data_IF_830455499893
#
_entry.id   IF_830455499893
#
_cell.length_a   1.000
_cell.length_b   1.000
_cell.length_c   1.000
_cell.angle_alpha   90.00
_cell.angle_beta   90.00
_cell.angle_gamma   90.00
#
_symmetry.space_group_name_H-M   'P 1'
#
loop_
_entity.id
_entity.type
_entity.pdbx_description
1 polymer ?
#
# COMPACT_ATOMS: atom_id res chain seq x y z
N UNK A 1 6.06 10.55 -26.12
CA UNK A 1 5.91 10.64 -24.41
C UNK A 1 6.17 11.14 -24.53
N UNK A 2 5.23 11.92 -23.11
CA UNK A 2 6.03 12.83 -22.41
C UNK A 2 7.05 12.54 -21.01
N UNK A 3 8.20 13.48 -20.82
CA UNK A 3 8.89 13.50 -19.88
C UNK A 3 8.36 13.39 -18.28
N UNK A 4 7.56 14.04 -18.17
CA UNK A 4 6.67 14.11 -16.79
C UNK A 4 5.98 12.78 -16.57
N UNK A 5 5.39 12.65 -17.58
CA UNK A 5 4.71 10.67 -16.67
C UNK A 5 5.54 9.45 -16.86
N UNK A 6 6.79 10.03 -17.79
CA UNK A 6 7.78 8.33 -17.33
C UNK A 6 8.68 8.83 -15.56
N UNK A 7 8.26 9.97 -16.05
CA UNK A 7 9.02 10.62 -14.28
C UNK A 7 8.57 10.01 -12.94
N UNK A 8 6.98 10.46 -13.15
CA UNK A 8 6.38 10.14 -12.41
C UNK A 8 6.14 8.69 -12.09
N UNK A 9 6.38 7.97 -13.11
CA UNK A 9 5.98 6.59 -13.02
C UNK A 9 7.28 5.75 -12.12
N UNK A 10 8.39 6.09 -12.28
CA UNK A 10 9.67 5.65 -12.07
C UNK A 10 9.34 6.27 -10.51
N UNK A 11 9.62 7.28 -10.20
CA UNK A 11 8.91 7.70 -8.94
C UNK A 11 8.18 6.90 -7.95
N UNK A 12 6.89 6.92 -8.34
CA UNK A 12 6.04 5.65 -8.01
C UNK A 12 6.85 4.67 -7.85
N UNK A 13 7.27 3.55 -8.73
CA UNK A 13 8.24 2.61 -8.61
C UNK A 13 8.80 2.70 -7.55
N UNK A 14 9.81 3.60 -7.23
CA UNK A 14 10.74 4.06 -6.29
C UNK A 14 10.11 4.21 -4.73
N UNK A 15 8.79 5.02 -4.58
CA UNK A 15 8.11 4.56 -3.29
C UNK A 15 7.71 3.45 -3.11
N UNK A 16 7.00 2.45 -3.86
CA UNK A 16 6.37 1.63 -4.23
C UNK A 16 7.97 0.41 -3.08
N UNK A 17 9.21 0.37 -4.18
CA UNK A 17 10.07 -0.37 -3.60
C UNK A 17 10.38 -0.42 -1.95
N UNK A 18 10.35 1.26 -1.79
CA UNK A 18 10.73 1.53 -0.25
C UNK A 18 10.07 1.32 0.49
N UNK A 19 8.18 1.03 0.43
CA UNK A 19 7.52 0.69 1.16
C UNK A 19 7.55 -0.65 1.40
N UNK A 20 8.21 -1.28 0.48
CA UNK A 20 8.07 -3.16 0.58
C UNK A 20 9.33 -3.39 1.13
N UNK A 21 10.13 -2.66 1.41
CA UNK A 21 11.66 -2.50 1.56
C UNK A 21 11.79 -2.38 3.62
N UNK A 22 10.64 -1.40 3.56
CA UNK A 22 10.66 -0.65 4.98
C UNK A 22 9.95 -2.54 5.65
N UNK A 23 9.22 -3.09 5.25
CA UNK A 23 8.58 -4.46 5.67
C UNK A 23 9.68 -5.26 5.95
N UNK A 24 10.23 -5.49 5.19
CA UNK A 24 11.91 -6.63 5.24
C UNK A 24 12.44 -6.10 6.69
N UNK A 25 12.90 -4.86 6.56
CA UNK A 25 13.75 -4.52 7.30
C UNK A 25 13.13 -3.80 9.40
N UNK A 26 11.70 -4.28 8.95
CA UNK A 26 11.23 -4.32 10.27
C UNK A 26 11.22 -4.79 11.83
N UNK A 27 11.71 -3.75 12.64
CA UNK A 27 11.99 -4.42 13.98
C UNK A 27 10.34 -4.64 14.79
N UNK A 28 10.43 -6.11 15.38
CA UNK A 28 9.03 -6.44 16.04
C UNK A 28 8.80 -5.35 16.68
N UNK A 29 8.08 -4.16 16.67
CA UNK A 29 7.84 -2.93 17.19
C UNK A 29 6.04 -2.31 16.58
N UNK A 30 5.68 -1.46 17.37
CA UNK A 30 4.50 -0.84 16.66
C UNK A 30 4.00 -0.30 16.05
N UNK A 31 5.19 0.26 14.96
CA UNK A 31 4.79 0.78 14.01
C UNK A 31 4.70 0.06 12.43
N UNK A 32 3.91 -1.11 12.85
CA UNK A 32 3.41 -1.97 11.74
C UNK A 32 2.06 -1.18 10.89
N UNK A 33 1.08 -0.51 11.57
CA UNK A 33 0.13 0.15 11.32
C UNK A 33 0.76 1.25 10.41
N UNK A 34 1.41 2.11 10.62
CA UNK A 34 2.52 2.74 9.75
C UNK A 34 2.83 2.16 8.31
N UNK A 35 3.39 1.45 8.79
CA UNK A 35 4.41 0.58 7.39
C UNK A 35 3.02 0.71 6.55
N UNK A 36 2.11 -0.52 6.79
CA UNK A 36 0.67 -0.33 6.05
C UNK A 36 0.28 0.94 5.41
N UNK A 37 -0.20 1.73 6.35
CA UNK A 37 -0.15 3.21 5.89
C UNK A 37 1.16 3.70 4.36
N UNK A 38 2.30 3.58 4.41
CA UNK A 38 2.74 3.93 3.58
C UNK A 38 2.69 2.86 2.58
N UNK A 39 2.38 1.73 2.88
CA UNK A 39 2.32 0.63 1.63
C UNK A 39 1.29 1.22 0.49
N UNK A 40 -0.08 1.70 1.36
CA UNK A 40 -1.36 2.22 0.96
C UNK A 40 -1.15 3.73 -0.07
N UNK A 41 0.39 4.26 0.45
CA UNK A 41 0.03 5.44 -0.01
C UNK A 41 0.86 5.33 -1.32
N UNK A 42 2.08 4.51 -1.29
CA UNK A 42 2.71 4.19 -2.30
C UNK A 42 2.05 3.44 -3.52
N UNK A 43 0.90 2.39 -3.35
CA UNK A 43 0.38 1.64 -4.04
C UNK A 43 -1.07 2.48 -4.47
N UNK A 44 -1.20 4.15 -4.15
CA UNK A 44 -2.58 4.75 -4.82
C UNK A 44 -1.32 5.70 -5.85
N UNK A 45 -0.06 6.39 -5.44
CA UNK A 45 0.97 6.47 -6.04
C UNK A 45 1.61 5.63 -7.63
N UNK A 46 1.39 4.26 -7.25
CA UNK A 46 1.61 3.69 -8.43
C UNK A 46 0.26 3.53 -9.42
N UNK A 47 -1.17 3.68 -8.83
CA UNK A 47 -2.10 3.17 -9.39
C UNK A 47 -2.57 4.83 -10.94
N UNK A 48 -1.88 5.63 -9.74
CA UNK A 48 -2.19 6.86 -10.51
C UNK A 48 -1.24 7.32 -11.68
N UNK A 49 -0.04 7.38 -11.37
CA UNK A 49 0.87 7.01 -12.44
C UNK A 49 0.76 6.20 -13.52
N UNK A 50 0.09 5.00 -12.82
CA UNK A 50 -0.25 3.90 -14.50
C UNK A 50 -1.49 4.80 -15.36
N UNK A 51 -2.46 5.41 -14.69
CA UNK A 51 -3.51 6.19 -15.73
C UNK A 51 -2.65 7.17 -16.47
N UNK A 52 -1.86 7.99 -15.35
CA UNK A 52 -1.18 8.94 -16.51
C UNK A 52 -0.29 8.66 -17.21
N UNK A 53 0.57 7.49 -17.49
CA UNK A 53 1.11 7.03 -18.88
C UNK A 53 0.19 6.41 -19.35
N UNK A 54 -1.01 5.68 -19.21
CA UNK A 54 -2.40 5.50 -19.96
C UNK A 54 -2.50 5.59 -20.75
N UNK A 55 -3.03 7.54 -20.55
CA UNK A 55 -3.29 8.41 -21.03
C UNK A 55 -2.43 8.88 -22.17
N UNK A 56 -1.01 8.63 -21.98
CA UNK A 56 -0.14 9.31 -22.63
C UNK A 56 0.66 8.40 -23.99
N UNK A 57 -0.32 7.20 -23.63
CA UNK A 57 0.08 6.73 -24.52
C UNK A 57 1.14 5.10 -24.48
N UNK A 58 1.55 5.28 -23.05
CA UNK A 58 2.67 4.26 -22.56
C UNK A 58 1.71 2.83 -22.63
N UNK A 59 2.69 1.93 -23.28
CA UNK A 59 2.66 0.52 -22.95
C UNK A 59 3.46 -0.32 -21.86
N UNK A 60 2.78 -1.08 -21.09
CA UNK A 60 3.43 -1.87 -19.91
C UNK A 60 4.29 -2.70 -20.28
N UNK A 61 5.57 -2.41 -20.37
CA UNK A 61 6.46 -3.26 -20.41
C UNK A 61 6.55 -4.51 -19.24
N UNK A 62 6.15 -5.61 -19.58
CA UNK A 62 5.77 -7.40 -19.05
C UNK A 62 6.47 -7.07 -17.68
N UNK A 63 6.24 -6.82 -16.62
CA UNK A 63 7.07 -7.23 -15.02
C UNK A 63 7.31 -8.76 -15.20
N UNK A 64 8.71 -9.48 -14.94
CA UNK A 64 8.67 -10.88 -14.96
C UNK A 64 8.02 -11.14 -13.28
N UNK A 65 6.90 -11.58 -12.76
CA UNK A 65 6.70 -12.31 -11.27
C UNK A 65 6.72 -11.95 -10.54
N UNK A 66 5.92 -11.12 -9.72
CA UNK A 66 6.10 -10.90 -8.33
C UNK A 66 6.73 -11.47 -7.28
N UNK A 67 7.88 -10.53 -6.82
CA UNK A 67 8.39 -10.81 -5.71
C UNK A 67 7.21 -11.66 -4.63
N UNK A 68 7.90 -12.27 -4.13
CA UNK A 68 7.31 -13.04 -2.79
C UNK A 68 6.94 -12.08 -1.96
N UNK A 69 5.88 -11.54 -1.25
CA UNK A 69 5.66 -10.57 -0.45
C UNK A 69 6.40 -10.60 1.13
N UNK A 70 6.75 -9.49 1.50
CA UNK A 70 7.76 -9.44 2.61
C UNK A 70 7.12 -10.59 3.99
N UNK A 71 7.67 -11.31 4.69
CA UNK A 71 7.26 -11.71 5.68
C UNK A 71 6.20 -11.62 6.28
N UNK A 72 6.32 -9.86 7.33
CA UNK A 72 4.90 -10.16 8.15
C UNK A 72 3.69 -9.28 7.14
N UNK A 73 3.73 -9.57 5.54
CA UNK A 73 3.04 -9.80 4.87
C UNK A 73 2.46 -10.68 4.53
N UNK A 74 2.75 -11.87 4.86
CA UNK A 74 2.57 -13.29 4.24
C UNK A 74 1.53 -13.68 5.26
N UNK A 75 1.12 -14.83 4.82
CA UNK A 75 -0.26 -15.49 5.63
C UNK A 75 0.80 -16.65 6.34
N UNK A 76 -0.29 -16.48 7.65
CA UNK A 76 0.29 -17.61 9.11
C UNK A 76 1.74 -16.51 9.90
N UNK A 77 2.09 -15.50 9.37
CA UNK A 77 3.06 -14.84 9.92
C UNK A 77 2.77 -14.02 11.59
N UNK A 78 1.05 -14.73 11.81
CA UNK A 78 0.70 -13.79 12.89
C UNK A 78 0.23 -12.65 13.00
N UNK A 79 -0.13 -11.94 11.25
CA UNK A 79 -0.57 -10.50 11.25
C UNK A 79 -1.74 -9.81 12.28
N UNK A 80 -1.17 -8.90 12.57
CA UNK A 80 -2.18 -8.24 13.52
C UNK A 80 -3.51 -7.70 12.46
N UNK A 81 -5.04 -7.69 13.00
CA UNK A 81 -5.86 -7.26 12.67
C UNK A 81 -7.00 -8.14 12.02
N UNK A 82 -8.31 -7.70 11.50
CA UNK A 82 -9.04 -8.43 11.29
C UNK A 82 -8.95 -9.53 9.76
N UNK A 83 -9.20 -10.55 10.26
CA UNK A 83 -8.76 -11.97 8.74
C UNK A 83 -9.47 -12.02 7.53
N UNK A 84 -10.48 -11.09 7.88
CA UNK A 84 -11.57 -10.29 6.21
C UNK A 84 -10.81 -9.59 6.00
N UNK A 85 -10.51 -8.51 6.32
CA UNK A 85 -9.27 -7.20 5.51
C UNK A 85 -8.07 -8.46 4.92
N UNK A 86 -7.44 -9.31 5.63
CA UNK A 86 -6.19 -9.82 4.61
C UNK A 86 -6.44 -10.49 3.98
N UNK A 87 -7.82 -11.41 4.01
CA UNK A 87 -7.92 -11.64 3.17
C UNK A 87 -8.26 -11.59 1.88
N UNK A 88 -8.97 -10.26 1.44
CA UNK A 88 -8.89 -9.22 0.76
C UNK A 88 -7.71 -9.11 0.01
N UNK A 89 -6.53 -8.50 1.19
CA UNK A 89 -5.38 -8.26 0.54
C UNK A 89 -4.87 -8.96 0.09
N UNK A 90 -4.82 -10.23 0.32
CA UNK A 90 -4.17 -11.20 -0.27
C UNK A 90 -4.82 -11.78 -1.68
N UNK A 91 -6.01 -11.55 -2.02
CA UNK A 91 -6.64 -11.36 -3.26
C UNK A 91 -5.98 -10.05 -4.22
N UNK A 92 -5.88 -9.35 -3.76
CA UNK A 92 -5.53 -7.88 -4.15
C UNK A 92 -4.19 -7.86 -4.57
N UNK A 93 -3.22 -8.65 -3.72
CA UNK A 93 -1.94 -9.06 -3.91
C UNK A 93 -2.11 -9.95 -5.35
N UNK A 94 -2.76 -11.41 -5.48
CA UNK A 94 -2.63 -11.99 -6.40
C UNK A 94 -3.51 -11.63 -7.47
N UNK A 95 -4.63 -10.61 -7.50
CA UNK A 95 -4.43 -10.34 -8.68
C UNK A 95 -3.94 -8.90 -9.39
N UNK A 96 -2.93 -8.66 -8.71
CA UNK A 96 -1.69 -7.33 -8.89
C UNK A 96 -0.78 -8.33 -9.45
N UNK A 97 -0.47 -9.14 -9.29
CA UNK A 97 0.78 -10.36 -9.61
C UNK A 97 0.27 -10.72 -10.83
N UNK A 98 -1.04 -11.81 -11.18
CA UNK A 98 -1.88 -11.90 -12.30
C UNK A 98 -1.45 -10.97 -13.51
N UNK A 99 -2.08 -9.63 -13.27
CA UNK A 99 -2.52 -8.44 -14.10
C UNK A 99 -0.30 -7.88 -14.66
N UNK A 100 0.56 -7.92 -13.47
CA UNK A 100 1.49 -7.79 -13.80
C UNK A 100 2.43 -8.32 -15.28
N UNK A 101 2.13 -9.70 -14.85
CA UNK A 101 2.68 -10.41 -16.14
C UNK A 101 1.81 -10.21 -17.35
N UNK A 102 0.98 -9.50 -17.79
CA UNK A 102 -0.10 -9.24 -18.63
C UNK A 102 0.91 -7.93 -19.51
N UNK A 103 0.10 -7.16 -20.25
CA UNK A 103 0.56 -5.76 -21.26
C UNK A 103 -0.20 -4.80 -20.90
N UNK A 104 -1.31 -4.61 -19.88
CA UNK A 104 -2.53 -3.87 -19.66
C UNK A 104 -1.97 -3.23 -18.54
N UNK A 105 -1.64 -1.88 -19.04
CA UNK A 105 -1.23 -0.65 -17.54
C UNK A 105 -2.70 -0.35 -16.71
N UNK A 106 -3.64 0.15 -17.57
CA UNK A 106 -4.65 0.06 -17.09
C UNK A 106 -4.94 -0.81 -16.17
N UNK A 107 -5.20 -2.31 -16.27
CA UNK A 107 -5.13 -3.29 -15.51
C UNK A 107 -4.20 -3.14 -14.12
N UNK A 108 -3.02 -2.87 -14.46
CA UNK A 108 -2.28 -3.00 -13.39
C UNK A 108 -2.72 -1.78 -12.17
N UNK A 109 -2.88 -0.33 -13.09
CA UNK A 109 -2.95 0.79 -12.39
C UNK A 109 -4.65 0.31 -11.54
N UNK A 110 -5.29 -0.40 -11.88
CA UNK A 110 -6.66 -0.91 -10.98
C UNK A 110 -6.05 -2.02 -9.99
N UNK A 111 -5.27 -2.47 -10.26
CA UNK A 111 -5.08 -3.98 -9.01
C UNK A 111 -4.31 -2.86 -8.35
N UNK A 112 -3.29 -1.79 -8.47
CA UNK A 112 -2.70 -0.89 -7.12
C UNK A 112 -3.81 -0.29 -6.94
N UNK A 113 -4.86 0.12 -6.96
CA UNK A 113 -5.95 1.30 -6.36
C UNK A 113 -6.86 0.49 -5.52
N UNK A 114 -7.06 -0.65 -6.48
CA UNK A 114 -7.55 -1.75 -5.35
C UNK A 114 -6.70 -1.76 -3.95
N UNK A 115 -5.43 -2.54 -4.34
CA UNK A 115 -4.59 -3.10 -2.76
C UNK A 115 -4.09 -1.64 -2.27
N UNK A 116 -4.15 -0.42 -2.80
CA UNK A 116 -3.87 0.83 -2.09
C UNK A 116 -5.18 1.20 -0.84
N UNK A 117 -6.61 0.63 -1.34
CA UNK A 117 -7.76 0.59 -0.47
C UNK A 117 -7.89 -0.44 0.57
N UNK A 118 -7.58 -1.55 0.30
CA UNK A 118 -7.38 -2.57 1.52
C UNK A 118 -6.36 -2.19 2.50
N UNK A 119 -5.04 -2.06 1.80
CA UNK A 119 -3.98 -1.46 2.55
C UNK A 119 -4.19 -0.49 3.71
N UNK A 120 -5.21 0.41 3.10
CA UNK A 120 -5.36 1.62 3.98
C UNK A 120 -6.10 1.50 5.33
N UNK A 121 -7.89 0.77 4.57
CA UNK A 121 -8.52 0.04 6.06
C UNK A 121 -7.80 -1.19 6.94
N UNK A 122 -6.42 -2.11 7.01
CA UNK A 122 -5.89 -2.58 7.48
C UNK A 122 -5.17 -1.52 8.13
N UNK A 123 -4.52 -0.53 7.08
CA UNK A 123 -3.94 0.36 8.58
C UNK A 123 -4.26 1.01 9.53
N UNK A 124 -5.47 1.55 9.29
CA UNK A 124 -6.67 2.09 10.42
C UNK A 124 -7.08 0.96 11.61
N UNK A 125 -7.20 0.00 10.84
CA UNK A 125 -7.83 -1.30 11.59
C UNK A 125 -7.18 -1.50 12.68
N UNK A 126 -5.24 -1.95 12.56
CA UNK A 126 -4.68 -2.22 13.01
C UNK A 126 -3.98 -1.07 14.42
N UNK A 127 -3.88 0.08 13.33
CA UNK A 127 -3.57 1.19 14.23
C UNK A 127 -4.47 1.37 15.48
N UNK A 128 -6.15 1.10 15.33
CA UNK A 128 -7.19 0.45 16.34
C UNK A 128 -7.24 -0.35 17.69
N UNK A 129 -6.89 -1.37 16.83
CA UNK A 129 -6.35 -2.70 17.71
C UNK A 129 -5.15 -2.62 18.63
N UNK A 130 -3.82 -1.95 17.80
CA UNK A 130 -3.14 -1.69 18.91
C UNK A 130 -3.18 -0.45 20.15
N UNK A 131 -4.20 0.60 19.58
CA UNK A 131 -4.48 1.43 20.64
C UNK A 131 -5.31 0.59 22.09
N UNK A 132 -6.13 -0.20 21.32
CA UNK A 132 -7.17 -0.82 22.09
C UNK A 132 -6.51 -1.88 23.08
N UNK A 133 -5.67 -2.42 22.84
CA UNK A 133 -4.76 -3.15 23.35
C UNK A 133 -3.51 -2.36 24.35
N UNK A 134 -3.48 -1.03 23.90
CA UNK A 134 -2.24 -0.50 24.68
C UNK A 134 -0.96 -0.92 24.33
N UNK A 135 -0.37 -1.57 22.88
CA UNK A 135 0.81 -1.21 22.56
C UNK A 135 1.15 0.12 21.81
N UNK A 136 0.08 1.07 21.39
CA UNK A 136 0.21 1.99 20.85
C UNK A 136 -0.86 3.24 21.86
N UNK A 137 0.20 4.14 22.11
CA UNK A 137 -0.47 5.30 23.04
C UNK A 137 -2.11 5.51 22.39
N UNK A 138 -2.89 6.20 23.79
CA UNK A 138 -3.91 6.33 22.85
C UNK A 138 -3.92 7.94 22.00
N UNK A 139 -4.70 8.47 21.43
CA UNK A 139 -4.84 9.48 20.30
C UNK A 139 -5.02 10.62 21.23
N UNK A 140 -3.99 11.13 21.63
CA UNK A 140 -4.52 12.89 22.12
C UNK A 140 -5.64 13.61 21.68
N UNK A 141 -6.68 13.42 22.08
CA UNK A 141 -7.14 14.32 21.50
C UNK A 141 -7.07 15.48 22.06
N UNK A 142 -6.59 16.06 20.52
CA UNK A 142 -6.16 18.50 20.90
C UNK A 142 -7.77 18.80 20.94
N UNK A 143 -7.80 18.75 22.49
CA UNK A 143 -9.45 19.66 22.76
C UNK A 143 -8.78 21.18 22.15
N UNK A 144 -9.08 21.30 21.12
CA UNK A 144 -9.56 22.72 20.41
C UNK A 144 -10.36 23.71 21.53
N UNK A 145 -9.47 24.30 22.36
CA UNK A 145 -9.91 25.21 23.56
C UNK A 145 -10.55 26.19 22.59
N UNK A 146 -11.71 26.24 21.80
CA UNK A 146 -12.23 27.65 21.28
C UNK A 146 -12.57 28.66 22.74
N UNK A 147 -11.54 29.70 22.44
CA UNK A 147 -11.59 30.73 23.24
C UNK A 147 -12.94 31.10 22.97
N UNK A 148 -13.76 31.22 23.67
CA UNK A 148 -14.97 31.98 23.27
C UNK A 148 -14.75 33.59 23.76
N UNK A 149 -14.87 34.89 23.37
CA UNK A 149 -14.81 35.95 23.80
C UNK A 149 -13.71 36.27 24.66
#
# INVERSE_FOLDING_TARGET
>A
MNAGSEQAFEKARTAWRAALRDHVLAPPDAGFSTRLASLATAARQRAEACDTAYKDGYEWPPARGGAKPPYELQPGSGRRGPEDLWARFDEAVAELDRVSEGRSLRAVGRAYADLADVAGQLAEAVERDDRASGLLPARRSIRRRSAAR
#
